data_IF_032783468258
#
_entry.id   IF_032783468258
#
_cell.length_a   1.000
_cell.length_b   1.000
_cell.length_c   1.000
_cell.angle_alpha   90.00
_cell.angle_beta   90.00
_cell.angle_gamma   90.00
#
_symmetry.space_group_name_H-M   'P 1'
#
loop_
_entity.id
_entity.type
_entity.pdbx_description
1 polymer ?
#
# COMPACT_ATOMS: atom_id res chain seq x y z
N UNK A 1 5.90 -22.43 -1.49
CA UNK A 1 7.23 -22.02 -1.63
C UNK A 1 7.91 -22.49 -0.50
N UNK A 2 9.04 -22.52 0.29
CA UNK A 2 9.87 -23.08 1.50
C UNK A 2 9.24 -22.54 2.69
N UNK A 3 8.85 -22.88 4.02
CA UNK A 3 8.39 -22.35 5.30
C UNK A 3 9.64 -20.84 5.23
N UNK A 4 10.80 -21.25 5.22
CA UNK A 4 11.85 -20.22 5.46
C UNK A 4 11.56 -18.63 4.49
N UNK A 5 11.72 -18.91 3.58
CA UNK A 5 11.38 -17.71 2.77
C UNK A 5 9.89 -17.12 2.31
N UNK A 6 9.06 -17.67 3.26
CA UNK A 6 7.60 -17.17 3.06
C UNK A 6 7.83 -16.23 4.17
N UNK A 7 8.39 -16.87 5.40
CA UNK A 7 8.53 -15.97 6.83
C UNK A 7 9.62 -14.27 6.38
N UNK A 8 10.64 -14.95 5.79
CA UNK A 8 11.27 -13.41 5.20
C UNK A 8 10.39 -12.36 4.57
N UNK A 9 10.03 -12.85 3.48
CA UNK A 9 8.88 -12.23 2.82
C UNK A 9 7.93 -11.71 3.45
N UNK A 10 7.22 -12.48 4.49
CA UNK A 10 6.39 -11.68 5.39
C UNK A 10 6.26 -10.68 6.36
N UNK A 11 8.00 -11.03 6.80
CA UNK A 11 8.49 -9.40 7.40
C UNK A 11 8.70 -8.19 6.65
N UNK A 12 9.22 -8.41 5.12
CA UNK A 12 9.04 -7.33 4.64
C UNK A 12 7.75 -6.83 4.36
N UNK A 13 6.76 -7.71 4.10
CA UNK A 13 5.34 -6.65 3.96
C UNK A 13 5.10 -6.64 5.15
N UNK A 14 5.27 -7.30 6.44
CA UNK A 14 4.58 -6.60 7.48
C UNK A 14 4.15 -5.28 7.71
N UNK A 15 5.14 -3.79 7.48
CA UNK A 15 4.87 -2.43 7.69
C UNK A 15 3.66 -2.12 6.63
N UNK A 16 3.92 -2.75 5.36
CA UNK A 16 3.56 -2.37 3.68
C UNK A 16 2.06 -3.07 3.52
N UNK A 17 1.40 -4.37 4.58
CA UNK A 17 0.05 -4.57 4.26
C UNK A 17 -0.75 -4.23 5.78
N UNK A 18 -2.23 -4.76 5.53
CA UNK A 18 -2.74 -4.30 7.10
C UNK A 18 -2.89 -5.91 7.35
N UNK A 19 -2.30 -5.82 8.64
CA UNK A 19 -1.58 -7.23 9.93
C UNK A 19 -3.07 -8.07 9.99
N UNK A 20 -3.97 -7.65 9.73
CA UNK A 20 -5.15 -8.78 9.79
C UNK A 20 -5.26 -10.13 8.68
N UNK A 21 -4.44 -9.15 7.83
CA UNK A 21 -4.22 -10.18 6.52
C UNK A 21 -3.48 -10.85 6.23
N UNK A 22 -2.05 -10.95 7.10
CA UNK A 22 -1.23 -11.82 7.08
C UNK A 22 -1.24 -13.41 7.49
N UNK A 23 -2.22 -13.93 7.68
CA UNK A 23 -2.20 -15.38 7.79
C UNK A 23 -3.20 -15.44 6.72
N UNK A 24 -3.80 -14.75 5.55
CA UNK A 24 -4.36 -15.43 4.29
C UNK A 24 -3.42 -15.03 3.18
N UNK A 25 -2.27 -14.17 3.58
CA UNK A 25 -1.33 -13.84 2.82
C UNK A 25 -0.26 -14.63 2.78
N UNK A 26 0.40 -15.67 4.29
CA UNK A 26 1.13 -16.50 4.44
C UNK A 26 0.23 -18.15 3.74
N UNK A 27 -1.16 -18.14 3.93
CA UNK A 27 -1.42 -19.01 3.31
C UNK A 27 -1.30 -19.30 1.34
N UNK A 28 -1.36 -18.14 0.97
CA UNK A 28 -1.41 -17.60 -0.35
C UNK A 28 0.09 -17.79 -1.15
N UNK A 29 1.38 -17.39 -0.07
CA UNK A 29 2.50 -17.59 -0.62
C UNK A 29 2.67 -18.95 -0.31
N UNK A 30 2.56 -19.71 -0.19
CA UNK A 30 2.72 -21.33 0.36
C UNK A 30 2.00 -22.03 -0.70
N UNK A 31 1.07 -22.02 -1.16
CA UNK A 31 0.20 -22.63 -2.01
C UNK A 31 1.02 -21.96 -3.52
N UNK A 32 1.20 -20.92 -3.06
CA UNK A 32 1.52 -20.38 -5.15
C UNK A 32 2.98 -20.78 -5.64
N UNK A 33 3.09 -21.07 -7.08
CA UNK A 33 3.78 -21.49 -7.97
C UNK A 33 4.90 -20.35 -7.96
N UNK A 34 4.60 -18.89 -7.40
CA UNK A 34 5.19 -18.04 -7.84
C UNK A 34 6.52 -17.42 -7.28
N UNK A 35 7.83 -17.72 -7.71
CA UNK A 35 8.94 -17.37 -7.10
C UNK A 35 9.29 -16.41 -5.87
N UNK A 36 10.22 -17.10 -4.93
CA UNK A 36 10.50 -16.09 -4.27
C UNK A 36 11.12 -14.58 -4.38
N UNK A 37 11.87 -14.81 -4.94
CA UNK A 37 12.89 -13.64 -5.68
C UNK A 37 11.94 -12.21 -6.26
N UNK A 38 10.88 -13.08 -7.05
CA UNK A 38 9.36 -12.28 -7.81
C UNK A 38 8.79 -11.51 -6.78
N UNK A 39 8.60 -12.18 -5.76
CA UNK A 39 7.71 -11.45 -4.73
C UNK A 39 8.57 -10.56 -3.57
N UNK A 40 10.16 -11.13 -3.66
CA UNK A 40 10.77 -10.39 -2.83
C UNK A 40 10.80 -8.55 -3.88
N UNK A 41 10.97 -8.77 -4.78
CA UNK A 41 10.93 -7.92 -6.14
C UNK A 41 9.46 -7.05 -6.08
N UNK A 42 8.82 -7.20 -5.77
CA UNK A 42 7.27 -6.54 -5.29
C UNK A 42 7.38 -5.75 -4.42
N UNK A 43 7.87 -6.26 -3.41
CA UNK A 43 7.94 -5.59 -1.86
C UNK A 43 8.51 -3.99 -1.95
N UNK A 44 9.48 -3.96 -2.94
CA UNK A 44 10.64 -3.24 -2.56
C UNK A 44 10.08 -2.11 -3.71
N UNK A 45 8.61 -2.58 -4.44
CA UNK A 45 7.85 -1.46 -5.42
C UNK A 45 6.72 -0.63 -4.98
N UNK A 46 6.15 -1.72 -3.78
CA UNK A 46 5.15 -1.37 -3.00
C UNK A 46 5.35 -0.24 -2.18
N UNK A 47 4.39 0.70 -2.27
CA UNK A 47 4.21 1.98 -1.54
C UNK A 47 4.55 1.92 0.00
N UNK A 48 5.27 2.68 0.56
CA UNK A 48 5.52 3.26 1.94
C UNK A 48 4.61 3.29 2.66
N UNK A 49 3.87 3.18 3.71
CA UNK A 49 2.79 3.91 4.44
C UNK A 49 3.43 5.32 5.14
N UNK A 50 3.93 4.85 5.80
CA UNK A 50 4.72 6.24 6.08
C UNK A 50 5.23 7.99 5.37
N UNK A 51 6.26 6.94 4.61
CA UNK A 51 5.97 7.87 3.05
C UNK A 51 4.85 8.34 2.96
N UNK A 52 4.04 7.73 2.57
CA UNK A 52 2.45 8.28 2.36
C UNK A 52 1.93 9.54 3.42
N UNK A 53 2.10 9.15 4.67
CA UNK A 53 1.50 9.84 5.74
C UNK A 53 2.66 11.51 5.74
N UNK A 54 4.16 11.50 5.44
CA UNK A 54 4.72 12.34 5.26
C UNK A 54 4.49 13.60 4.22
N UNK A 55 3.64 12.77 3.06
CA UNK A 55 3.16 13.22 1.83
C UNK A 55 1.96 14.19 1.89
N UNK A 56 1.39 13.42 2.66
CA UNK A 56 0.34 13.60 3.24
C UNK A 56 0.28 15.08 3.53
N UNK A 57 0.97 14.94 4.75
CA UNK A 57 1.17 16.84 5.90
C UNK A 57 1.48 17.59 4.78
N UNK A 58 2.80 17.18 3.86
CA UNK A 58 3.63 18.73 3.04
C UNK A 58 2.64 18.73 2.07
N UNK A 59 2.19 17.87 1.21
CA UNK A 59 1.42 18.02 -0.13
C UNK A 59 0.17 17.24 -0.58
N UNK A 60 -0.18 17.05 1.09
CA UNK A 60 -1.94 16.30 0.13
C UNK A 60 -2.84 17.33 0.24
N UNK A 61 -2.66 18.69 0.44
CA UNK A 61 -3.46 19.92 0.11
C UNK A 61 -3.78 19.47 -1.99
N UNK A 62 -2.76 19.30 -2.03
CA UNK A 62 -2.10 18.96 -3.55
C UNK A 62 -2.77 17.34 -4.33
N UNK A 63 -3.03 16.79 -3.21
CA UNK A 63 -3.20 15.80 -3.72
C UNK A 63 -2.50 14.75 -4.31
N UNK A 64 -1.05 15.01 -3.52
CA UNK A 64 -0.06 14.22 -4.01
C UNK A 64 0.37 12.90 -3.54
N UNK A 65 -0.09 12.41 -1.87
CA UNK A 65 -0.50 11.71 -1.57
C UNK A 65 -1.06 10.21 -2.10
N UNK A 66 -2.47 10.87 -2.54
CA UNK A 66 -3.60 9.80 -3.35
C UNK A 66 -2.17 9.35 -4.45
N UNK A 67 -1.81 10.13 -5.14
CA UNK A 67 -0.96 10.34 -6.17
C UNK A 67 -0.11 8.65 -5.83
N UNK A 68 0.69 9.38 -4.96
CA UNK A 68 1.73 8.05 -4.35
C UNK A 68 0.77 7.06 -3.66
N UNK A 69 -0.29 7.00 -3.32
CA UNK A 69 -1.09 5.51 -2.85
C UNK A 69 -1.34 4.84 -3.93
N UNK A 70 -1.63 5.22 -5.33
CA UNK A 70 -2.23 4.71 -6.56
C UNK A 70 -3.85 4.92 -6.72
N UNK A 71 -4.19 5.81 -6.16
CA UNK A 71 -5.29 6.91 -6.09
C UNK A 71 -5.61 8.29 -7.16
N UNK A 72 -4.88 7.64 -8.31
CA UNK A 72 -5.04 8.61 -8.85
C UNK A 72 -6.27 9.87 -9.15
N UNK A 73 -7.18 8.76 -9.18
CA UNK A 73 -8.88 9.56 -8.95
C UNK A 73 -8.93 10.64 -8.24
N UNK A 74 -8.81 9.91 -6.99
CA UNK A 74 -8.81 10.76 -5.79
C UNK A 74 -8.21 11.55 -6.49
N UNK A 75 -6.62 12.00 -6.48
CA UNK A 75 -5.97 12.76 -6.49
C UNK A 75 -6.46 13.86 -7.53
N UNK A 76 -6.99 13.88 -9.09
CA UNK A 76 -7.40 14.27 -9.58
C UNK A 76 -8.68 15.04 -9.07
N UNK A 77 -9.67 14.71 -8.31
CA UNK A 77 -10.81 15.00 -7.65
C UNK A 77 -10.07 16.34 -6.69
N UNK A 78 -9.37 16.13 -6.19
CA UNK A 78 -8.36 17.29 -5.17
C UNK A 78 -8.09 18.29 -5.85
N UNK A 79 -7.46 18.25 -6.85
CA UNK A 79 -6.99 19.17 -7.87
C UNK A 79 -8.05 20.08 -8.20
N UNK A 80 -9.36 19.57 -8.99
CA UNK A 80 -9.93 20.05 -9.64
C UNK A 80 -10.98 20.70 -8.54
N UNK A 81 -10.97 20.63 -7.39
CA UNK A 81 -11.65 20.74 -5.86
C UNK A 81 -11.03 22.47 -5.43
N UNK A 82 -9.92 22.54 -5.76
CA UNK A 82 -8.87 23.12 -5.27
C UNK A 82 -8.00 23.01 -3.67
N UNK A 83 -8.48 21.08 -3.42
CA UNK A 83 -7.95 20.72 -2.18
C UNK A 83 -9.09 20.51 -1.02
N UNK A 84 -10.23 20.75 -1.19
CA UNK A 84 -11.49 21.21 -0.73
C UNK A 84 -11.56 21.46 0.99
N UNK A 85 -10.82 22.77 0.54
CA UNK A 85 -10.74 23.76 2.12
C UNK A 85 -9.66 23.72 2.77
N UNK A 86 -9.28 22.38 2.66
CA UNK A 86 -8.06 21.56 3.82
C UNK A 86 -9.02 20.83 4.45
N UNK A 87 -10.50 20.52 4.72
CA UNK A 87 -11.02 19.62 5.42
C UNK A 87 -10.85 17.93 4.67
N UNK A 88 -10.77 18.32 3.43
CA UNK A 88 -10.21 17.11 2.67
C UNK A 88 -8.68 16.06 3.09
N UNK A 89 -7.99 17.29 3.57
CA UNK A 89 -6.65 16.93 3.67
C UNK A 89 -6.79 16.51 4.86
N UNK A 90 -7.54 16.95 5.85
CA UNK A 90 -7.47 16.44 7.84
C UNK A 90 -8.22 14.93 7.33
N UNK A 91 -8.99 14.86 6.80
CA UNK A 91 -9.72 13.60 7.02
C UNK A 91 -8.67 12.61 5.82
N UNK A 92 -7.93 13.22 4.99
CA UNK A 92 -6.69 12.09 4.04
C UNK A 92 -5.55 11.72 5.30
N UNK A 93 -5.29 12.79 6.11
CA UNK A 93 -3.78 12.22 7.28
C UNK A 93 -4.68 10.77 8.00
N UNK A 94 -5.19 10.63 8.39
CA UNK A 94 -5.94 9.26 8.56
C UNK A 94 -6.36 8.11 7.90
N UNK A 95 -6.94 8.48 6.62
CA UNK A 95 -6.96 7.37 5.62
C UNK A 95 -5.79 7.18 5.12
N UNK A 96 -4.79 7.65 4.71
CA UNK A 96 -3.69 7.41 3.59
C UNK A 96 -3.15 6.24 3.98
N UNK A 97 -2.73 5.72 5.40
CA UNK A 97 -2.16 4.56 5.28
C UNK A 97 -2.90 3.73 5.11
N UNK A 98 -4.04 3.01 5.82
CA UNK A 98 -4.89 2.16 5.14
C UNK A 98 -4.99 2.34 3.98
N UNK A 99 -5.39 2.84 3.21
CA UNK A 99 -5.66 3.05 2.03
C UNK A 99 -4.51 2.61 1.26
N UNK A 100 -2.93 2.77 1.55
CA UNK A 100 -1.68 2.60 1.11
C UNK A 100 -1.32 0.76 1.16
N UNK A 101 -2.48 0.49 2.26
CA UNK A 101 -1.98 -0.84 2.77
C UNK A 101 -2.85 -1.54 2.09
N UNK A 102 -3.92 -1.67 1.69
CA UNK A 102 -4.92 -1.95 0.93
C UNK A 102 -4.85 -1.91 -0.24
N UNK A 103 -4.00 -1.07 -1.09
CA UNK A 103 -3.26 -1.19 -2.23
C UNK A 103 -2.35 -2.22 -2.45
N UNK A 104 -1.26 -1.86 -1.67
CA UNK A 104 -0.23 -2.63 -1.64
C UNK A 104 -1.26 -4.49 -1.59
N UNK A 105 -2.23 -4.59 -0.53
CA UNK A 105 -2.84 -6.01 -0.56
C UNK A 105 -3.19 -6.54 -1.69
N UNK A 106 -4.09 -5.70 -2.72
CA UNK A 106 -4.92 -5.56 -3.61
C UNK A 106 -3.86 -6.24 -4.59
N UNK A 107 -2.27 -4.88 -4.60
CA UNK A 107 -1.46 -5.50 -5.86
C UNK A 107 -1.30 -7.22 -5.61
N UNK A 108 -0.57 -7.58 -3.96
CA UNK A 108 -0.14 -8.72 -4.01
C UNK A 108 -1.30 -9.54 -3.82
N UNK A 109 -1.93 -10.14 -3.72
CA UNK A 109 -3.07 -11.28 -3.95
C UNK A 109 -3.39 -10.85 -5.70
N UNK A 110 -3.08 -9.96 -6.09
CA UNK A 110 -3.16 -10.37 -7.54
C UNK A 110 -2.06 -10.95 -8.37
N UNK A 111 -0.91 -10.67 -8.07
CA UNK A 111 0.91 -11.76 -7.77
C UNK A 111 0.15 -13.28 -7.66
N UNK A 112 -0.45 -12.90 -6.81
CA UNK A 112 -0.62 -14.63 -5.69
C UNK A 112 -1.85 -15.62 -6.22
N UNK A 113 -2.22 -15.18 -7.24
CA UNK A 113 -3.89 -16.15 -7.96
C UNK A 113 -3.14 -16.62 -9.12
#
# INVERSE_FOLDING_TARGET
MESGKVNHILVLLSPKIPVECIPSVRTRLENSDVNAEEIMALTIQMSDPTMAIVLSMLLGVLGIDRFYAGDTGLGVGKLLTFGGCGIWWLIDIFLIVDATKRKNLETLLYYLH
#
